data_IF_631679449238
#
_entry.id   IF_631679449238
#
_cell.length_a   1.000
_cell.length_b   1.000
_cell.length_c   1.000
_cell.angle_alpha   90.00
_cell.angle_beta   90.00
_cell.angle_gamma   90.00
#
_symmetry.space_group_name_H-M   'P 1'
#
loop_
_entity.id
_entity.type
_entity.pdbx_description
1 polymer ?
#
# COMPACT_ATOMS: atom_id res chain seq x y z
N UNK A 1 4.33 20.92 -12.53
CA UNK A 1 4.53 20.32 -11.38
C UNK A 1 5.77 19.61 -11.57
N UNK A 2 7.12 19.71 -11.21
CA UNK A 2 8.40 18.25 -11.31
C UNK A 2 7.72 17.14 -10.89
N UNK A 3 8.20 15.87 -11.76
CA UNK A 3 7.94 14.78 -11.33
C UNK A 3 9.52 14.17 -10.58
N UNK A 4 10.61 14.74 -11.08
CA UNK A 4 11.94 14.37 -10.27
C UNK A 4 12.49 15.15 -8.83
N UNK A 5 11.41 16.13 -8.82
CA UNK A 5 11.93 17.15 -7.64
C UNK A 5 11.68 15.76 -6.01
N UNK A 6 12.84 16.21 -5.45
CA UNK A 6 13.10 15.28 -4.43
C UNK A 6 12.71 16.36 -3.32
N UNK A 7 11.45 15.67 -2.45
CA UNK A 7 10.95 15.72 -1.46
C UNK A 7 10.58 14.89 -0.20
N UNK A 8 10.35 14.93 0.77
CA UNK A 8 9.54 13.66 1.69
C UNK A 8 8.86 12.90 1.19
N UNK A 9 8.89 11.83 1.30
CA UNK A 9 8.30 10.88 1.09
C UNK A 9 7.83 9.78 1.98
N UNK A 10 7.01 10.01 2.78
CA UNK A 10 6.55 9.41 3.88
C UNK A 10 6.22 7.81 3.26
N UNK A 11 6.36 6.66 3.80
CA UNK A 11 5.89 5.10 3.19
C UNK A 11 5.56 4.28 4.94
N UNK A 12 3.99 4.42 5.26
CA UNK A 12 3.42 3.77 6.43
C UNK A 12 3.32 2.44 6.09
N UNK A 13 3.44 1.89 7.47
CA UNK A 13 3.06 0.48 7.68
C UNK A 13 2.21 -0.04 8.83
N UNK A 14 2.04 -1.15 9.26
CA UNK A 14 1.61 -1.45 10.27
C UNK A 14 2.35 -1.32 11.94
N UNK A 15 2.02 -1.15 12.72
CA UNK A 15 2.57 -1.09 14.03
C UNK A 15 3.82 -2.65 14.03
N UNK A 16 5.13 -2.00 14.85
CA UNK A 16 5.69 -3.58 14.56
C UNK A 16 6.80 -4.01 13.06
N UNK A 17 6.36 -3.58 12.02
CA UNK A 17 6.50 -3.84 10.90
C UNK A 17 7.90 -3.04 10.50
N UNK A 18 7.82 -1.69 10.79
CA UNK A 18 8.67 -0.45 10.28
C UNK A 18 10.26 -1.47 10.08
N UNK A 19 10.63 -2.06 10.90
CA UNK A 19 12.31 -2.66 10.64
C UNK A 19 11.94 -3.33 9.26
N UNK A 20 10.90 -4.24 9.00
CA UNK A 20 10.70 -5.19 7.69
C UNK A 20 10.92 -3.94 6.53
N UNK A 21 9.99 -3.23 6.54
CA UNK A 21 9.78 -1.92 5.24
C UNK A 21 11.28 -1.28 5.35
N UNK A 22 11.98 -0.86 6.44
CA UNK A 22 13.20 -0.23 6.77
C UNK A 22 14.08 -0.96 5.37
N UNK A 23 14.28 -2.42 5.83
CA UNK A 23 15.63 -3.14 4.94
C UNK A 23 14.75 -3.28 3.66
N UNK A 24 13.45 -3.57 3.36
CA UNK A 24 12.76 -3.07 2.10
C UNK A 24 13.41 -2.01 1.13
N UNK A 25 12.89 -1.10 1.77
CA UNK A 25 13.21 0.19 1.20
C UNK A 25 14.60 0.46 1.17
N UNK A 26 15.52 0.28 2.16
CA UNK A 26 16.79 0.18 1.93
C UNK A 26 17.70 -0.79 0.82
N UNK A 27 17.38 -2.05 0.65
CA UNK A 27 17.04 -2.70 -0.51
C UNK A 27 16.91 -2.50 -2.08
N UNK A 28 15.75 -1.75 -2.19
CA UNK A 28 15.41 -0.48 -3.34
C UNK A 28 16.69 0.42 -3.66
N UNK A 29 17.87 0.60 -2.42
CA UNK A 29 18.75 2.17 -3.28
C UNK A 29 18.36 3.17 -2.69
N UNK A 30 17.33 3.29 -1.49
CA UNK A 30 17.05 4.27 -1.09
C UNK A 30 17.65 5.02 0.47
N UNK A 31 17.35 5.97 0.71
CA UNK A 31 18.39 6.11 2.43
C UNK A 31 17.26 6.70 3.04
N UNK A 32 16.74 5.87 4.10
CA UNK A 32 15.98 6.24 5.28
C UNK A 32 16.65 7.45 5.96
N UNK A 33 15.58 8.31 6.04
CA UNK A 33 15.87 9.93 7.17
C UNK A 33 15.56 9.54 8.20
N UNK A 34 14.43 8.89 8.24
CA UNK A 34 13.45 8.44 9.91
C UNK A 34 13.14 7.24 10.28
N UNK A 35 12.73 6.75 10.89
CA UNK A 35 11.65 5.37 11.15
C UNK A 35 11.18 5.88 12.37
N UNK A 36 9.64 5.48 12.36
CA UNK A 36 8.88 5.46 13.41
C UNK A 36 7.83 4.20 13.54
N UNK A 37 7.34 3.84 14.80
CA UNK A 37 6.59 2.68 14.92
C UNK A 37 5.87 1.92 13.57
N UNK A 38 5.23 3.31 13.11
CA UNK A 38 4.35 3.01 12.03
C UNK A 38 4.79 3.70 10.30
N UNK A 39 5.98 4.46 10.51
CA UNK A 39 6.16 4.82 8.91
C UNK A 39 7.68 5.31 8.81
N UNK A 40 8.16 5.37 7.64
CA UNK A 40 9.87 5.47 7.39
C UNK A 40 9.81 6.87 6.22
N UNK A 41 10.38 8.01 6.70
CA UNK A 41 11.06 8.70 5.88
C UNK A 41 12.31 8.83 4.72
N UNK A 42 11.94 9.15 3.37
CA UNK A 42 12.93 9.10 2.73
C UNK A 42 13.15 10.49 2.18
N UNK A 43 14.09 10.92 1.64
CA UNK A 43 13.67 11.76 0.59
C UNK A 43 13.83 11.38 -0.82
N UNK A 44 12.74 11.62 -1.78
CA UNK A 44 12.99 11.17 -3.08
C UNK A 44 11.60 11.93 -3.91
N UNK A 45 11.46 11.35 -5.78
CA UNK A 45 10.76 12.11 -6.56
C UNK A 45 9.41 11.28 -6.19
N UNK A 46 8.54 11.96 -6.74
CA UNK A 46 7.03 11.36 -7.45
C UNK A 46 7.37 10.38 -8.41
N UNK A 47 8.36 10.73 -9.02
CA UNK A 47 8.70 9.28 -10.35
C UNK A 47 9.07 8.26 -9.12
N UNK A 48 9.78 8.11 -8.56
CA UNK A 48 10.34 7.44 -7.45
C UNK A 48 9.20 6.30 -6.97
N UNK A 49 8.56 7.18 -6.36
CA UNK A 49 7.09 6.82 -5.66
C UNK A 49 6.00 5.92 -6.47
N UNK A 50 6.73 5.74 -7.75
CA UNK A 50 5.94 5.35 -9.11
C UNK A 50 6.37 3.69 -8.64
N UNK A 51 8.14 3.41 -8.38
CA UNK A 51 8.40 2.07 -8.37
C UNK A 51 8.08 1.77 -6.79
N UNK A 52 8.15 2.69 -6.17
CA UNK A 52 7.75 2.29 -4.69
C UNK A 52 6.19 1.44 -4.38
N UNK A 53 5.20 2.31 -5.05
CA UNK A 53 4.02 1.56 -5.08
C UNK A 53 3.39 0.43 -6.00
N UNK A 54 4.80 0.09 -7.35
CA UNK A 54 4.84 -1.28 -7.77
C UNK A 54 5.61 -2.28 -6.70
N UNK A 55 6.52 -2.33 -6.28
CA UNK A 55 7.18 -3.13 -5.62
C UNK A 55 7.08 -3.03 -4.30
N UNK A 56 6.76 -2.22 -3.24
CA UNK A 56 6.94 -2.65 -1.96
C UNK A 56 5.53 -3.76 -1.73
N UNK A 57 6.11 -4.20 -0.33
CA UNK A 57 5.08 -6.18 -0.38
C UNK A 57 4.32 -5.56 1.55
N UNK A 58 5.54 -4.72 2.37
CA UNK A 58 5.38 -4.31 3.31
C UNK A 58 4.89 -3.17 3.79
N UNK A 59 5.02 -2.19 3.14
CA UNK A 59 3.94 -0.72 3.09
C UNK A 59 2.79 -0.88 2.60
N UNK A 60 2.12 0.26 3.09
CA UNK A 60 0.26 0.28 3.15
C UNK A 60 0.00 1.86 2.44
N UNK A 61 0.91 2.85 2.40
CA UNK A 61 0.87 3.99 1.74
C UNK A 61 1.73 5.12 1.39
N UNK A 62 2.13 4.98 0.54
CA UNK A 62 3.31 5.78 0.02
C UNK A 62 2.86 7.63 -0.37
N UNK A 63 3.58 8.37 0.70
CA UNK A 63 2.77 9.67 0.57
C UNK A 63 3.64 10.57 0.59
N UNK A 64 3.36 11.17 -0.41
CA UNK A 64 4.47 12.68 -1.30
C UNK A 64 4.22 13.76 -0.46
N UNK A 65 5.00 14.23 0.06
CA UNK A 65 4.92 15.64 1.22
C UNK A 65 4.61 17.05 0.50
N UNK A 66 2.91 17.74 0.58
CA UNK A 66 2.89 18.61 -0.74
C UNK A 66 3.50 20.14 -0.11
N UNK A 67 2.75 20.04 1.55
CA UNK A 67 2.84 21.07 2.30
C UNK A 67 2.90 20.98 4.08
N UNK A 68 3.70 21.74 4.64
CA UNK A 68 4.08 21.62 5.95
C UNK A 68 3.64 22.96 6.66
N UNK A 69 2.63 23.23 7.48
CA UNK A 69 2.44 24.54 7.99
C UNK A 69 1.81 24.50 9.63
N UNK A 70 1.87 25.61 10.42
CA UNK A 70 1.02 25.73 11.56
C UNK A 70 -0.09 26.11 11.62
N UNK A 71 -1.00 26.07 12.14
CA UNK A 71 -2.51 26.04 12.55
C UNK A 71 -3.12 25.84 13.77
N UNK A 72 -3.34 27.12 14.47
CA UNK A 72 -3.95 26.98 16.07
C UNK A 72 -5.92 26.70 15.74
N UNK A 73 -6.20 26.99 14.41
CA UNK A 73 -7.92 27.00 14.41
C UNK A 73 -8.12 25.97 13.01
N UNK A 74 -9.60 26.29 13.38
CA UNK A 74 -10.02 25.81 11.93
C UNK A 74 -10.00 26.41 10.28
N UNK A 75 -10.07 28.12 10.66
CA UNK A 75 -9.84 28.80 9.64
C UNK A 75 -8.80 29.18 9.30
N UNK A 76 -7.55 29.15 10.40
CA UNK A 76 -6.14 29.23 10.08
C UNK A 76 -5.69 27.99 9.06
N UNK A 77 -6.32 26.96 9.33
CA UNK A 77 -6.20 25.67 8.79
C UNK A 77 -6.50 26.17 6.87
N UNK A 78 -7.88 26.71 7.13
CA UNK A 78 -8.48 26.94 5.88
C UNK A 78 -7.87 27.80 4.48
N UNK A 79 -7.40 29.27 5.16
CA UNK A 79 -6.58 29.67 4.62
C UNK A 79 -5.26 29.25 4.22
N UNK A 80 -4.85 28.70 4.91
CA UNK A 80 -3.06 28.31 4.91
C UNK A 80 -3.20 26.60 3.69
N UNK A 81 -4.63 26.21 3.91
CA UNK A 81 -4.99 25.23 2.53
C UNK A 81 -5.11 26.05 0.92
N UNK A 82 -6.37 26.53 1.09
CA UNK A 82 -6.65 27.91 -0.20
C UNK A 82 -5.52 28.36 -0.54
N UNK A 83 -4.43 28.74 0.21
CA UNK A 83 -3.55 29.18 -0.69
C UNK A 83 -2.18 28.43 -1.42
N UNK A 84 -2.70 26.98 -0.95
CA UNK A 84 -2.04 26.29 -1.67
C UNK A 84 -1.99 26.16 -3.61
N UNK A 85 -1.36 25.80 -4.08
CA UNK A 85 -1.67 25.88 -6.23
C UNK A 85 -2.23 24.73 -5.96
N UNK A 86 -3.56 24.18 -5.99
CA UNK A 86 -4.12 22.97 -6.00
C UNK A 86 -4.04 22.61 -7.55
N UNK A 87 -4.81 24.02 -7.90
CA UNK A 87 -5.02 23.54 -9.66
C UNK A 87 -3.56 22.89 -10.64
N UNK A 88 -2.38 23.14 -9.63
CA UNK A 88 -0.92 22.11 -10.42
C UNK A 88 -1.30 20.83 -10.24
N UNK A 89 -1.82 20.29 -9.58
CA UNK A 89 -1.89 18.93 -9.26
C UNK A 89 -3.02 18.34 -9.64
N UNK A 90 -4.04 18.59 -9.41
CA UNK A 90 -5.05 18.06 -9.67
C UNK A 90 -6.43 18.57 -10.73
N UNK A 91 -6.50 18.33 -11.58
CA UNK A 91 -7.52 18.52 -12.70
C UNK A 91 -9.07 18.81 -11.96
N UNK A 92 -9.72 19.95 -12.35
CA UNK A 92 -10.79 20.14 -12.30
C UNK A 92 -12.20 18.84 -12.50
N UNK A 93 -11.55 17.95 -13.21
CA UNK A 93 -12.37 16.97 -13.97
C UNK A 93 -12.11 15.69 -13.22
N UNK A 94 -10.94 15.61 -12.03
CA UNK A 94 -10.61 14.91 -11.30
C UNK A 94 -11.68 14.81 -9.60
N UNK A 95 -11.93 13.45 -9.41
CA UNK A 95 -12.37 12.90 -8.05
C UNK A 95 -11.20 13.05 -6.95
N UNK A 96 -11.72 14.04 -5.85
CA UNK A 96 -10.83 14.27 -4.63
C UNK A 96 -11.51 13.59 -3.66
N UNK A 97 -11.06 12.74 -2.71
CA UNK A 97 -11.09 12.25 -1.50
C UNK A 97 -10.01 12.54 -0.25
N UNK A 98 -10.53 13.09 1.02
CA UNK A 98 -9.44 13.87 1.50
C UNK A 98 -9.51 12.61 3.23
N UNK A 99 -8.37 12.12 3.60
CA UNK A 99 -8.33 11.38 4.47
C UNK A 99 -7.72 12.09 5.69
N UNK A 100 -8.05 12.52 7.18
CA UNK A 100 -7.17 13.22 8.01
C UNK A 100 -7.36 12.15 9.37
N UNK A 101 -6.35 12.62 9.76
CA UNK A 101 -5.72 12.32 10.82
C UNK A 101 -5.49 13.31 11.92
N UNK A 102 -6.24 13.65 13.00
CA UNK A 102 -5.98 14.86 14.12
C UNK A 102 -6.11 14.40 15.16
N UNK A 103 -4.72 14.85 16.18
CA UNK A 103 -4.81 15.33 17.48
C UNK A 103 -3.97 16.36 18.09
N UNK A 104 -5.53 17.16 18.18
CA UNK A 104 -5.15 18.67 18.75
C UNK A 104 -6.42 18.77 19.60
N UNK A 105 -5.89 19.86 20.39
CA UNK A 105 -7.00 20.37 21.35
C UNK A 105 -8.37 21.36 20.49
N UNK A 106 -7.94 21.91 19.27
CA UNK A 106 -8.51 23.20 18.36
C UNK A 106 -9.88 22.35 17.77
N UNK A 107 -9.78 20.65 17.85
CA UNK A 107 -11.28 20.12 17.30
C UNK A 107 -10.88 18.93 17.90
N UNK A 108 -12.09 18.10 17.90
CA UNK A 108 -12.54 16.79 18.34
C UNK A 108 -12.73 15.92 17.45
N UNK A 109 -13.00 16.10 15.91
CA UNK A 109 -13.56 15.06 14.81
C UNK A 109 -12.61 15.24 13.48
N UNK A 110 -12.42 14.18 13.32
CA UNK A 110 -11.36 14.10 12.37
C UNK A 110 -12.22 13.92 10.89
N UNK A 111 -13.04 14.05 10.94
CA UNK A 111 -14.51 13.94 10.00
C UNK A 111 -14.26 15.47 9.57
N UNK A 112 -14.50 16.37 10.83
CA UNK A 112 -14.41 17.92 10.62
C UNK A 112 -13.40 18.71 9.71
N UNK A 113 -11.91 17.99 10.39
CA UNK A 113 -10.64 18.57 9.30
C UNK A 113 -11.08 18.08 8.09
N UNK A 114 -11.15 16.69 7.76
CA UNK A 114 -11.55 16.04 6.40
C UNK A 114 -12.91 17.28 5.38
N UNK A 115 -13.70 17.42 5.99
CA UNK A 115 -14.36 18.27 5.33
C UNK A 115 -13.76 19.91 4.65
N UNK A 116 -13.42 20.49 6.20
CA UNK A 116 -12.69 21.67 5.82
C UNK A 116 -11.74 21.52 4.74
N UNK A 117 -10.59 21.01 4.75
CA UNK A 117 -9.55 20.64 4.31
C UNK A 117 -10.28 20.26 2.63
N UNK A 118 -11.02 19.36 2.59
CA UNK A 118 -11.37 19.19 0.73
C UNK A 118 -12.20 20.66 0.85
N UNK A 119 -13.18 21.52 0.88
CA UNK A 119 -14.14 22.31 0.66
C UNK A 119 -13.14 23.61 0.03
N UNK A 120 -11.66 23.56 1.25
CA UNK A 120 -10.68 24.52 0.68
C UNK A 120 -10.18 24.14 -0.70
N UNK A 121 -9.72 23.10 -0.68
CA UNK A 121 -9.18 22.54 -1.85
C UNK A 121 -9.89 22.71 -3.43
N UNK A 122 -11.33 22.37 -3.20
CA UNK A 122 -12.15 22.30 -4.03
C UNK A 122 -12.91 23.91 -4.65
N UNK A 123 -12.53 24.73 -3.69
CA UNK A 123 -12.76 26.24 -3.10
C UNK A 123 -11.98 27.06 -4.61
N UNK A 124 -10.14 26.44 -3.99
CA UNK A 124 -9.49 26.96 -4.86
C UNK A 124 -9.47 26.78 -6.27
N UNK A 125 -9.69 24.76 -6.64
CA UNK A 125 -9.92 25.02 -7.80
C UNK A 125 -11.16 25.18 -8.35
N UNK A 126 -12.06 25.43 -7.89
CA UNK A 126 -13.10 26.15 -8.37
C UNK A 126 -13.03 28.01 -8.95
N UNK A 127 -12.16 28.26 -8.01
CA UNK A 127 -12.20 29.49 -8.29
C UNK A 127 -11.17 29.87 -9.48
N UNK A 128 -10.12 29.04 -9.45
CA UNK A 128 -9.10 29.24 -10.29
C UNK A 128 -9.43 29.07 -12.23
N UNK A 129 -10.17 27.60 -11.87
CA UNK A 129 -10.00 26.37 -13.10
C UNK A 129 -11.72 27.10 -13.67
N UNK A 130 -12.72 27.92 -12.83
CA UNK A 130 -13.93 28.26 -13.44
C UNK A 130 -14.89 26.81 -12.86
N UNK A 131 -14.41 25.66 -12.91
CA UNK A 131 -15.43 24.72 -12.48
C UNK A 131 -14.82 23.57 -11.19
N UNK A 132 -15.82 23.03 -10.60
CA UNK A 132 -15.92 22.27 -9.14
C UNK A 132 -15.33 20.84 -9.56
N UNK A 133 -14.30 20.07 -9.13
CA UNK A 133 -14.19 18.97 -9.35
C UNK A 133 -15.37 17.94 -8.02
N UNK A 134 -15.49 17.08 -8.32
CA UNK A 134 -16.26 16.45 -7.46
C UNK A 134 -15.06 15.53 -6.62
N UNK A 135 -16.20 14.96 -5.06
CA UNK A 135 -15.64 14.92 -4.10
C UNK A 135 -16.37 13.55 -3.09
N UNK A 136 -15.38 13.17 -2.60
CA UNK A 136 -15.93 12.29 -1.43
C UNK A 136 -14.90 11.19 -1.04
N UNK A 137 -15.59 9.92 -0.48
CA UNK A 137 -14.84 9.26 0.24
C UNK A 137 -14.53 7.89 -0.65
N UNK A 138 -14.26 8.30 -2.19
CA UNK A 138 -13.77 7.02 -2.81
C UNK A 138 -12.51 7.09 -2.95
N UNK A 139 -11.60 6.22 -2.86
CA UNK A 139 -9.86 6.51 -3.28
C UNK A 139 -9.65 5.65 -4.35
N UNK A 140 -10.51 6.10 -5.54
CA UNK A 140 -10.25 5.41 -6.73
C UNK A 140 -9.64 6.44 -7.70
N UNK A 141 -9.06 8.16 -7.01
CA UNK A 141 -8.40 9.02 -7.52
C UNK A 141 -7.65 9.70 -6.55
N UNK A 142 -7.64 11.13 -7.05
CA UNK A 142 -6.54 11.88 -6.07
C UNK A 142 -7.20 11.62 -4.66
N UNK A 143 -6.10 11.36 -3.97
CA UNK A 143 -6.45 11.26 -2.22
C UNK A 143 -5.64 12.02 -1.55
N UNK A 144 -5.75 12.93 -0.86
CA UNK A 144 -4.88 13.41 -0.19
C UNK A 144 -5.17 13.08 1.47
N UNK A 145 -3.99 13.16 2.09
CA UNK A 145 -3.69 12.53 3.54
C UNK A 145 -3.21 14.11 4.09
N UNK A 146 -4.21 14.37 5.37
CA UNK A 146 -4.16 15.37 6.16
C UNK A 146 -3.70 14.84 7.32
N UNK A 147 -2.30 15.52 8.41
CA UNK A 147 -2.49 15.46 9.73
C UNK A 147 -2.29 16.52 10.22
N UNK A 148 -3.06 16.43 11.59
CA UNK A 148 -2.45 17.82 12.18
C UNK A 148 -2.59 17.37 14.02
N UNK A 149 -1.11 17.20 14.51
CA UNK A 149 -1.19 17.25 15.89
C UNK A 149 -0.52 18.24 16.11
N UNK A 150 -0.98 18.64 17.39
CA UNK A 150 -0.76 20.13 18.45
C UNK A 150 -1.48 21.43 17.15
N UNK A 151 -0.22 22.04 16.70
CA UNK A 151 -0.69 23.19 16.33
C UNK A 151 0.37 22.89 14.86
N UNK A 152 0.82 21.79 14.48
CA UNK A 152 1.58 21.56 13.21
C UNK A 152 0.71 20.55 12.44
N UNK A 153 0.74 20.24 11.11
CA UNK A 153 -0.05 20.33 10.34
C UNK A 153 1.14 20.03 9.21
N UNK A 154 0.60 18.89 8.22
CA UNK A 154 1.17 17.76 6.89
C UNK A 154 -0.10 17.70 6.25
N UNK A 155 0.33 18.13 4.67
CA UNK A 155 -0.73 17.60 3.77
C UNK A 155 0.18 16.99 2.51
N UNK A 156 -0.07 15.39 2.47
CA UNK A 156 0.49 14.56 1.49
C UNK A 156 -0.62 14.45 0.49
N UNK A 157 0.11 13.90 -0.77
CA UNK A 157 -0.38 13.52 -1.61
C UNK A 157 -0.02 11.73 -1.72
N UNK A 158 -1.46 11.15 -1.57
CA UNK A 158 -1.16 9.61 -1.64
C UNK A 158 -1.11 9.05 -2.77
N UNK A 159 0.04 8.88 -2.86
CA UNK A 159 0.79 8.37 -4.38
C UNK A 159 -0.15 7.09 -4.79
N UNK A 160 -0.10 6.18 -3.36
CA UNK A 160 -1.22 4.74 -3.74
C UNK A 160 -2.70 4.48 -4.14
N UNK A 161 -3.59 6.00 -3.34
CA UNK A 161 -4.99 6.02 -3.35
C UNK A 161 -5.10 4.89 -2.50
N UNK A 162 -5.63 3.95 -2.86
CA UNK A 162 -6.36 3.01 -1.79
C UNK A 162 -5.37 2.40 -1.27
N UNK A 163 -5.24 1.69 -0.47
CA UNK A 163 -4.03 0.66 0.91
C UNK A 163 -3.15 -0.12 -0.06
N UNK A 164 -1.96 -0.39 -0.43
CA UNK A 164 -1.35 -0.89 -0.62
C UNK A 164 -1.73 -2.82 -0.57
N UNK A 165 -1.98 -2.94 0.98
CA UNK A 165 -2.36 -4.68 1.20
C UNK A 165 -3.53 -4.53 0.42
N UNK A 166 -4.40 -3.65 -0.32
CA UNK A 166 -5.65 -4.15 -1.46
C UNK A 166 -5.14 -4.26 -2.84
N UNK A 167 -4.42 -5.63 -2.77
CA UNK A 167 -3.24 -5.96 -3.89
C UNK A 167 -4.68 -6.31 -5.22
N UNK A 168 -5.94 -6.75 -5.18
CA UNK A 168 -6.65 -6.93 -5.82
C UNK A 168 -7.17 -8.03 -6.00
N UNK A 169 -6.35 -9.25 -5.54
CA UNK A 169 -6.41 -10.87 -5.41
C UNK A 169 -7.31 -11.02 -4.87
N UNK A 170 -8.02 -10.69 -3.84
CA UNK A 170 -8.77 -11.47 -2.52
C UNK A 170 -10.06 -11.21 -3.12
N UNK A 171 -10.69 -12.58 -3.90
CA UNK A 171 -12.28 -12.05 -4.03
C UNK A 171 -12.79 -12.47 -2.89
N UNK A 172 -12.44 -13.46 -2.65
CA UNK A 172 -13.30 -14.34 -1.13
C UNK A 172 -12.57 -14.16 0.03
N UNK A 173 -12.92 -13.43 0.40
CA UNK A 173 -12.89 -13.24 2.09
C UNK A 173 -12.87 -14.18 2.89
N UNK A 174 -11.89 -14.93 3.67
CA UNK A 174 -12.84 -16.04 4.95
C UNK A 174 -12.27 -15.18 6.20
N UNK A 175 -12.52 -15.83 7.41
CA UNK A 175 -13.15 -15.40 8.29
C UNK A 175 -11.51 -14.71 9.11
N UNK A 176 -11.80 -13.32 9.42
CA UNK A 176 -10.75 -12.31 9.77
C UNK A 176 -9.40 -12.59 9.13
N UNK A 177 -9.35 -11.83 7.89
CA UNK A 177 -8.42 -12.38 6.97
C UNK A 177 -7.28 -11.39 7.28
N UNK A 178 -6.05 -12.03 7.70
CA UNK A 178 -4.82 -11.32 7.39
C UNK A 178 -4.43 -10.12 6.61
N UNK A 179 -4.30 -8.44 6.39
CA UNK A 179 -3.76 -7.83 6.05
C UNK A 179 -2.42 -8.50 4.85
N UNK A 180 -2.36 -8.54 3.54
CA UNK A 180 -1.42 -8.65 2.67
C UNK A 180 -0.04 -8.07 3.14
N UNK A 181 -0.13 -6.96 3.63
CA UNK A 181 1.48 -6.38 3.80
C UNK A 181 1.76 -6.54 5.28
N UNK A 182 0.67 -7.49 6.09
CA UNK A 182 1.28 -7.96 7.58
C UNK A 182 1.73 -8.96 6.98
N UNK A 183 1.16 -10.19 5.93
CA UNK A 183 1.63 -11.31 5.67
C UNK A 183 3.10 -11.20 5.19
N UNK A 184 3.38 -10.54 4.23
CA UNK A 184 4.50 -10.07 3.77
C UNK A 184 5.57 -9.63 5.07
N UNK A 185 5.62 -8.85 5.93
CA UNK A 185 6.03 -9.02 7.28
C UNK A 185 6.53 -10.20 7.75
N UNK A 186 5.72 -10.98 8.36
CA UNK A 186 5.57 -12.09 8.60
C UNK A 186 6.40 -12.90 8.45
N UNK A 187 6.08 -13.04 7.03
CA UNK A 187 7.18 -14.13 5.90
C UNK A 187 8.48 -13.41 6.36
N UNK A 188 8.96 -12.40 6.02
CA UNK A 188 10.49 -11.72 6.16
C UNK A 188 11.15 -12.47 7.90
N UNK A 189 10.00 -11.64 8.63
CA UNK A 189 10.20 -12.65 9.88
C UNK A 189 10.46 -13.21 10.79
N UNK A 190 9.86 -14.54 10.03
CA UNK A 190 10.05 -16.07 9.95
C UNK A 190 11.41 -15.99 8.98
N UNK A 191 11.95 -15.53 8.19
CA UNK A 191 13.64 -15.88 7.50
C UNK A 191 13.29 -16.05 6.20
N UNK A 192 12.08 -16.03 5.97
CA UNK A 192 11.70 -16.12 4.66
C UNK A 192 11.57 -15.20 2.93
N UNK A 193 12.42 -15.49 2.53
CA UNK A 193 13.44 -14.78 1.22
C UNK A 193 13.02 -15.17 -0.21
N UNK A 194 12.10 -16.05 -0.48
CA UNK A 194 11.84 -17.21 -1.45
C UNK A 194 12.44 -17.73 -1.77
N UNK A 195 13.87 -18.31 -1.16
CA UNK A 195 14.61 -19.46 -1.51
C UNK A 195 14.58 -20.72 -1.25
N UNK A 196 13.29 -20.73 -0.44
CA UNK A 196 13.72 -22.01 0.03
C UNK A 196 11.83 -22.59 0.21
N UNK A 197 11.59 -23.72 0.68
CA UNK A 197 9.98 -23.54 0.65
C UNK A 197 9.00 -23.50 1.81
N UNK A 198 8.16 -23.71 1.68
CA UNK A 198 7.37 -23.38 2.78
C UNK A 198 6.18 -23.62 2.87
N UNK A 199 5.56 -24.15 4.04
CA UNK A 199 4.40 -24.68 4.16
C UNK A 199 3.46 -23.90 5.38
N UNK A 200 2.21 -23.32 5.18
CA UNK A 200 1.24 -22.99 5.82
C UNK A 200 -0.17 -24.02 6.18
N UNK A 201 -0.11 -24.90 7.23
CA UNK A 201 -0.73 -25.74 7.32
C UNK A 201 -2.00 -25.43 7.48
N UNK A 202 -1.97 -24.21 8.09
CA UNK A 202 -4.08 -23.25 8.12
C UNK A 202 -3.83 -22.46 7.69
N UNK A 203 -4.29 -22.21 6.57
CA UNK A 203 -4.24 -21.19 5.37
C UNK A 203 -5.09 -20.46 5.28
N UNK A 204 -6.77 -20.80 5.82
CA UNK A 204 -7.55 -19.80 5.83
C UNK A 204 -7.73 -19.89 3.96
N UNK A 205 -7.68 -18.60 3.77
CA UNK A 205 -8.05 -17.30 2.35
C UNK A 205 -6.95 -17.76 2.21
N UNK A 206 -5.85 -18.44 2.06
CA UNK A 206 -4.39 -18.45 1.38
C UNK A 206 -3.79 -17.03 1.34
N UNK A 207 -3.52 -16.17 2.36
CA UNK A 207 -3.03 -15.05 2.53
C UNK A 207 -1.29 -15.40 2.29
N UNK A 208 -1.11 -15.86 3.55
CA UNK A 208 0.50 -16.31 3.59
C UNK A 208 0.77 -17.11 2.22
N UNK A 209 0.24 -18.12 2.26
CA UNK A 209 0.63 -18.58 1.03
C UNK A 209 0.59 -17.93 -0.22
N UNK A 210 0.07 -17.22 -0.86
CA UNK A 210 -0.28 -16.24 -1.69
C UNK A 210 1.14 -15.04 -1.79
N UNK A 211 1.46 -14.32 -0.44
CA UNK A 211 2.11 -13.28 -0.86
C UNK A 211 4.06 -14.21 -0.38
N UNK A 212 4.05 -15.77 -0.26
CA UNK A 212 4.97 -16.39 -0.39
C UNK A 212 5.19 -16.62 -1.46
N UNK A 213 4.68 -16.93 -2.77
CA UNK A 213 4.51 -17.30 -3.78
C UNK A 213 5.24 -16.03 -4.70
N UNK A 214 4.38 -14.74 -4.48
CA UNK A 214 4.79 -13.38 -5.32
C UNK A 214 6.17 -13.47 -4.70
N UNK A 215 6.43 -13.22 -3.44
CA UNK A 215 7.71 -13.19 -2.87
C UNK A 215 8.72 -14.03 -3.99
N UNK A 216 8.76 -15.30 -3.75
CA UNK A 216 9.75 -16.17 -4.31
C UNK A 216 9.58 -16.25 -6.66
N UNK A 217 8.68 -16.29 -6.41
CA UNK A 217 8.48 -15.53 -8.27
C UNK A 217 9.07 -13.93 -8.28
N UNK A 218 9.80 -13.66 -7.59
CA UNK A 218 10.28 -11.86 -7.77
C UNK A 218 9.04 -11.36 -8.14
N UNK A 219 7.80 -11.68 -8.14
CA UNK A 219 6.38 -10.70 -8.53
C UNK A 219 6.30 -9.57 -8.37
N UNK A 220 6.30 -8.73 -8.02
CA UNK A 220 6.17 -7.17 -7.74
C UNK A 220 4.64 -7.00 -7.36
N UNK A 221 4.32 -6.65 -6.37
CA UNK A 221 2.94 -6.79 -5.72
C UNK A 221 1.99 -5.68 -6.71
N UNK A 222 2.21 -4.48 -6.79
CA UNK A 222 1.07 -3.85 -7.26
C UNK A 222 0.97 -4.03 -9.01
N UNK A 223 1.74 -5.14 -9.54
CA UNK A 223 1.61 -5.60 -10.80
C UNK A 223 -0.26 -6.53 -10.58
N UNK A 224 -0.64 -6.10 -9.80
CA UNK A 224 -1.77 -6.94 -9.44
C UNK A 224 -2.96 -5.72 -9.90
N UNK A 225 -2.24 -4.43 -9.33
CA UNK A 225 -3.30 -3.97 -9.27
C UNK A 225 -3.48 -3.21 -10.64
N UNK A 226 -4.73 -2.23 -11.20
CA UNK A 226 -5.07 -1.78 -12.17
C UNK A 226 -4.74 -0.02 -11.42
N UNK A 227 -4.63 0.45 -10.30
CA UNK A 227 -4.80 1.93 -10.50
C UNK A 227 -4.02 1.77 -8.96
N UNK A 228 -3.50 3.06 -9.00
CA UNK A 228 -3.40 3.86 -8.24
C UNK A 228 -3.23 5.97 -8.53
N UNK A 229 -3.63 6.36 -6.91
CA UNK A 229 -3.60 7.82 -6.49
C UNK A 229 -2.51 8.55 -7.69
N UNK A 230 -1.65 8.60 -8.00
CA UNK A 230 -0.80 9.40 -8.54
C UNK A 230 -0.98 8.85 -10.43
N UNK A 231 -1.61 8.39 -10.43
CA UNK A 231 -2.35 8.57 -11.81
C UNK A 231 -2.94 8.98 -12.35
N UNK A 232 -3.81 10.08 -11.49
CA UNK A 232 -4.98 10.85 -11.31
C UNK A 232 -4.20 12.21 -11.00
N UNK A 233 -3.25 12.34 -11.18
CA UNK A 233 -2.29 13.87 -10.67
C UNK A 233 -2.03 14.75 -12.31
N UNK A 234 -2.05 15.72 -12.34
CA UNK A 234 -1.71 16.60 -13.37
C UNK A 234 0.09 16.66 -13.25
N UNK A 235 0.18 15.82 -14.26
CA UNK A 235 1.93 15.67 -14.99
C UNK A 235 2.62 14.39 -14.47
N UNK A 236 1.30 13.08 -14.29
CA UNK A 236 1.49 11.95 -14.36
C UNK A 236 2.52 11.44 -15.67
N UNK A 237 3.71 11.35 -15.50
CA UNK A 237 4.19 10.86 -16.31
C UNK A 237 3.69 9.29 -17.14
N UNK A 238 3.04 8.79 -17.86
CA UNK A 238 2.48 7.32 -18.65
C UNK A 238 3.67 6.60 -19.09
N UNK A 239 4.49 7.51 -20.10
CA UNK A 239 5.43 6.59 -20.90
C UNK A 239 6.43 6.32 -20.12
N UNK A 240 7.17 6.71 -18.47
CA UNK A 240 8.17 6.84 -17.67
C UNK A 240 7.46 5.10 -16.94
N UNK A 241 5.89 5.29 -16.53
CA UNK A 241 4.90 4.19 -15.51
C UNK A 241 5.05 2.84 -16.77
N UNK A 242 5.10 3.15 -17.60
CA UNK A 242 4.58 1.96 -18.95
C UNK A 242 6.05 1.53 -18.65
N UNK A 243 7.06 2.24 -18.98
CA UNK A 243 8.57 1.51 -19.44
C UNK A 243 8.66 0.74 -17.97
N UNK A 244 8.41 1.05 -16.68
CA UNK A 244 8.95 0.81 -15.36
C UNK A 244 7.99 -0.36 -14.96
N UNK A 245 6.77 -0.19 -15.42
CA UNK A 245 6.07 -1.92 -15.54
C UNK A 245 6.62 -2.91 -16.52
N UNK A 246 6.90 -2.47 -17.41
CA UNK A 246 7.79 -3.88 -18.14
C UNK A 246 8.80 -4.24 -17.53
N UNK A 247 9.65 -3.11 -16.81
CA UNK A 247 11.40 -3.65 -16.11
C UNK A 247 10.64 -4.46 -15.30
N UNK A 248 9.89 -4.45 -13.93
CA UNK A 248 9.24 -4.59 -13.22
C UNK A 248 8.81 -6.28 -13.28
N UNK A 249 8.16 -6.42 -14.50
CA UNK A 249 7.62 -7.58 -14.69
C UNK A 249 8.50 -8.22 -15.64
N UNK A 250 9.74 -7.99 -15.84
CA UNK A 250 10.71 -8.90 -16.62
C UNK A 250 11.71 -9.33 -15.34
N UNK A 251 11.68 -8.99 -14.19
CA UNK A 251 12.21 -9.83 -12.78
C UNK A 251 11.55 -10.91 -12.83
N UNK A 252 10.16 -11.21 -12.78
CA UNK A 252 9.57 -12.34 -12.67
C UNK A 252 10.05 -13.24 -13.07
N UNK A 253 10.18 -14.12 -12.04
CA UNK A 253 10.11 -15.99 -12.54
C UNK A 253 8.83 -16.51 -12.74
N UNK A 254 9.13 -17.44 -13.49
CA UNK A 254 8.12 -18.19 -14.50
C UNK A 254 7.88 -19.88 -13.14
N UNK A 255 8.95 -20.51 -12.83
CA UNK A 255 8.91 -21.37 -12.17
C UNK A 255 9.16 -20.74 -10.99
N UNK A 256 8.86 -22.46 -9.46
CA UNK A 256 10.40 -22.49 -8.32
C UNK A 256 10.62 -23.74 -8.53
N UNK A 257 11.71 -24.12 -7.63
CA UNK A 257 12.85 -25.45 -7.89
C UNK A 257 12.21 -25.99 -6.50
N UNK A 258 11.23 -25.41 -5.68
CA UNK A 258 10.55 -26.12 -4.21
C UNK A 258 9.26 -25.85 -4.08
N UNK A 259 8.60 -26.11 -3.58
CA UNK A 259 7.30 -26.57 -3.17
C UNK A 259 6.73 -25.48 -2.22
N UNK A 260 5.72 -24.58 -2.13
CA UNK A 260 4.96 -23.70 -1.52
C UNK A 260 3.95 -24.52 -1.31
N UNK A 261 2.97 -25.07 -0.07
CA UNK A 261 2.03 -26.09 0.24
C UNK A 261 1.27 -25.36 1.18
N UNK A 262 -0.13 -25.19 0.63
CA UNK A 262 -1.15 -24.59 1.83
C UNK A 262 -2.19 -25.68 2.13
N UNK A 263 -2.38 -25.67 3.70
CA UNK A 263 -3.33 -26.95 4.03
C UNK A 263 -4.50 -26.03 4.62
N UNK A 264 -5.75 -26.60 5.43
CA UNK A 264 -6.82 -26.35 5.97
C UNK A 264 -7.95 -27.25 6.10
N UNK A 265 -8.08 -27.71 7.56
CA UNK A 265 -9.08 -28.39 7.63
C UNK A 265 -10.34 -28.39 7.19
N UNK A 266 -10.92 -26.68 6.92
CA UNK A 266 -11.99 -26.39 5.54
C UNK A 266 -12.01 -26.24 4.82
N UNK A 267 -12.64 -27.28 4.21
CA UNK A 267 -12.51 -27.20 2.38
C UNK A 267 -12.80 -25.67 1.91
N UNK A 268 -14.05 -25.00 2.54
CA UNK A 268 -14.16 -23.61 2.08
C UNK A 268 -13.46 -22.82 2.43
N UNK A 269 -12.34 -22.91 3.15
CA UNK A 269 -11.41 -22.18 2.99
C UNK A 269 -9.88 -22.60 2.00
N UNK A 270 -9.37 -23.70 1.64
CA UNK A 270 -8.70 -24.35 0.67
C UNK A 270 -9.26 -23.54 -0.62
N UNK A 271 -11.03 -24.01 -0.90
CA UNK A 271 -11.01 -23.36 -2.17
C UNK A 271 -11.22 -22.09 -2.39
N UNK A 272 -11.43 -21.18 -0.95
CA UNK A 272 -11.18 -19.55 -1.12
C UNK A 272 -9.78 -19.21 -1.19
N UNK A 273 -8.47 -19.91 -0.77
CA UNK A 273 -7.62 -20.07 -1.41
C UNK A 273 -6.69 -20.27 -2.83
N UNK A 274 -7.74 -21.17 -3.20
CA UNK A 274 -7.24 -21.33 -4.49
C UNK A 274 -7.38 -20.48 -5.72
N UNK A 275 -9.00 -19.70 -5.21
CA UNK A 275 -9.35 -19.00 -6.16
C UNK A 275 -8.84 -17.44 -5.96
N UNK A 276 -8.43 -17.16 -5.12
CA UNK A 276 -7.61 -15.77 -4.51
C UNK A 276 -6.42 -16.18 -5.19
N UNK A 277 -5.82 -17.21 -4.93
CA UNK A 277 -4.04 -17.76 -5.74
C UNK A 277 -4.33 -17.52 -7.48
N UNK A 278 -5.60 -18.08 -7.91
CA UNK A 278 -6.12 -17.52 -9.75
C UNK A 278 -5.79 -16.16 -9.48
N UNK A 279 -6.25 -15.01 -9.06
CA UNK A 279 -6.48 -14.11 -9.19
C UNK A 279 -5.27 -13.50 -8.96
N UNK A 280 -4.59 -13.88 -8.37
CA UNK A 280 -2.99 -13.69 -7.95
C UNK A 280 -1.88 -13.79 -9.37
N UNK A 281 -2.31 -14.63 -9.97
CA UNK A 281 -1.56 -15.33 -11.12
C UNK A 281 -0.52 -17.09 -10.40
N UNK A 282 -1.24 -17.69 -9.32
CA UNK A 282 -0.19 -18.16 -9.06
C UNK A 282 -0.12 -19.80 -8.17
N UNK A 283 -1.71 -19.58 -8.28
CA UNK A 283 -2.49 -20.78 -8.21
C UNK A 283 -1.73 -22.11 -8.28
N UNK A 284 -1.12 -22.21 -9.58
CA UNK A 284 -0.16 -23.20 -9.82
C UNK A 284 1.18 -23.39 -9.38
N UNK A 285 1.48 -22.70 -8.93
CA UNK A 285 2.93 -22.56 -7.58
C UNK A 285 2.57 -23.04 -6.20
N UNK A 286 1.02 -23.37 -5.96
CA UNK A 286 1.01 -23.61 -4.65
C UNK A 286 -0.14 -25.17 -4.83
N UNK A 287 0.50 -25.54 -3.54
CA UNK A 287 -0.33 -27.27 -3.81
C UNK A 287 -0.97 -26.88 -2.24
N UNK A 288 -2.40 -27.43 -2.67
CA UNK A 288 -3.39 -26.88 -2.00
C UNK A 288 -4.08 -28.06 -1.45
N UNK A 289 -4.26 -28.96 -0.08
CA UNK A 289 -4.98 -29.82 0.19
C UNK A 289 -5.76 -29.92 1.41
N UNK A 290 -7.04 -30.55 1.07
CA UNK A 290 -7.83 -30.27 2.38
C UNK A 290 -7.88 -31.40 3.38
N UNK A 291 -6.93 -31.47 4.58
CA UNK A 291 -6.32 -32.09 5.63
C UNK A 291 -6.22 -31.02 7.30
N UNK A 292 -6.08 -32.13 8.35
CA UNK A 292 -5.95 -31.51 8.96
C UNK A 292 -4.28 -31.43 9.10
N UNK A 293 -4.34 -30.27 10.65
CA UNK A 293 -2.55 -29.67 10.32
C UNK A 293 -1.61 -30.29 10.94
N UNK A 294 -2.15 -31.63 10.92
CA UNK A 294 -1.27 -33.10 12.15
C UNK A 294 -0.85 -33.58 10.25
N UNK A 295 -1.46 -33.67 9.81
CA UNK A 295 -1.47 -34.55 8.49
C UNK A 295 -1.11 -33.65 7.47
N UNK A 296 -0.16 -32.55 7.67
CA UNK A 296 0.23 -31.16 6.67
C UNK A 296 1.67 -32.29 5.69
N UNK A 297 1.22 -32.36 4.61
CA UNK A 297 2.83 -32.87 4.13
C UNK A 297 4.08 -31.58 3.73
N UNK A 298 5.36 -32.51 5.00
CA UNK A 298 6.13 -31.59 5.16
C UNK A 298 7.10 -32.26 4.14
N UNK A 299 7.67 -31.47 3.35
CA UNK A 299 9.21 -31.65 2.46
C UNK A 299 10.02 -31.56 3.16
N UNK A 300 11.15 -32.73 2.30
CA UNK A 300 12.24 -33.38 3.23
C UNK A 300 13.39 -31.90 3.55
N UNK A 301 13.51 -30.79 2.48
CA UNK A 301 14.19 -30.23 2.35
C UNK A 301 13.52 -28.84 3.39
N UNK A 302 14.99 -28.29 4.08
CA UNK A 302 14.97 -27.15 5.45
C UNK A 302 14.02 -25.90 4.69
N UNK A 303 13.17 -25.26 5.16
CA UNK A 303 12.17 -24.27 5.06
C UNK A 303 11.35 -23.73 6.05
N UNK A 304 10.38 -23.23 5.77
CA UNK A 304 9.67 -21.93 6.63
C UNK A 304 8.24 -22.85 6.78
N UNK A 305 7.82 -23.22 7.95
CA UNK A 305 6.58 -22.97 8.07
C UNK A 305 6.26 -22.08 8.92
N UNK A 306 4.62 -21.50 8.66
CA UNK A 306 3.71 -20.17 9.00
C UNK A 306 2.86 -20.64 8.94
N UNK A 307 1.87 -20.50 10.22
CA UNK A 307 0.66 -20.12 10.59
C UNK A 307 -0.19 -19.07 11.06
N UNK A 308 -0.87 -18.79 10.90
CA UNK A 308 -1.90 -17.96 11.87
C UNK A 308 -3.26 -18.63 12.63
N UNK A 309 -3.25 -19.10 13.38
CA UNK A 309 -4.35 -19.88 13.85
C UNK A 309 -5.24 -19.24 14.22
N UNK A 310 -6.48 -19.69 14.60
CA UNK A 310 -7.94 -19.29 15.22
C UNK A 310 -7.80 -18.84 16.63
N UNK A 311 -7.80 -17.42 17.27
CA UNK A 311 -7.97 -16.95 18.82
C UNK A 311 -9.28 -17.84 19.45
#
# INVERSE_FOLDING_TARGET
MDMHKNETLVITCARGTADYLRQEVEQLGYTVRSTSDTRIEIAASLHDAMRLNLTLRTGVNVLYLLKKFSCNDPDELYREVVSFPWEDYIAPSEYLSVVSRVNTPSIDNSVFASQKVKDAIVDRISEKCGSRPDSGPDRNNVVINFYWNDDRCWIYLNTSGKKLSDRGYRKIPHTAPLQETLAAALLRAAGFDGSQPLVNPMCGSGTLAIEAALIALKRAPGLLRSNFGLKHIIGFDREAWGALHKEVRAQSKKKLPFRIIATDIDKKAVEAAKKNAQAAGVDQIIEFHVCDFNDTPIPEEKGVVILNPEY
#
